data_IF_197777273998
#
_entry.id   IF_197777273998
#
_cell.length_a   1.000
_cell.length_b   1.000
_cell.length_c   1.000
_cell.angle_alpha   90.00
_cell.angle_beta   90.00
_cell.angle_gamma   90.00
#
_symmetry.space_group_name_H-M   'P 1'
#
loop_
_entity.id
_entity.type
_entity.pdbx_description
1 polymer ?
#
# COMPACT_ATOMS: atom_id res chain seq x y z
N UNK A 1 -3.02 -12.10 -14.04
CA UNK A 1 -3.68 -10.66 -12.79
C UNK A 1 -4.92 -11.36 -11.43
N UNK A 2 -4.69 -10.55 -10.26
CA UNK A 2 -5.11 -11.54 -9.78
C UNK A 2 -6.02 -10.42 -8.50
N UNK A 3 -7.32 -10.52 -8.04
CA UNK A 3 -7.78 -9.51 -7.48
C UNK A 3 -8.18 -9.98 -5.91
N UNK A 4 -8.30 -9.03 -4.76
CA UNK A 4 -8.86 -9.22 -3.32
C UNK A 4 -9.47 -8.45 -2.92
N UNK A 5 -10.67 -8.56 -2.51
CA UNK A 5 -11.28 -7.49 -1.33
C UNK A 5 -10.65 -7.06 -0.32
N UNK A 6 -10.61 -5.97 0.49
CA UNK A 6 -9.88 -5.66 1.34
C UNK A 6 -11.06 -4.71 2.17
N UNK A 7 -11.01 -5.20 3.67
CA UNK A 7 -11.86 -4.36 4.55
C UNK A 7 -10.99 -3.42 5.18
N UNK A 8 -11.06 -2.09 5.23
CA UNK A 8 -9.45 -0.98 6.29
C UNK A 8 -10.84 -0.54 7.42
N UNK A 9 -10.64 -0.52 9.07
CA UNK A 9 -11.37 -0.14 9.45
C UNK A 9 -11.25 1.46 9.70
N UNK A 10 -12.07 2.75 10.36
CA UNK A 10 -12.13 3.37 10.47
C UNK A 10 -10.59 3.97 11.34
N UNK A 11 -10.94 5.17 11.65
CA UNK A 11 -10.00 6.18 12.44
C UNK A 11 -8.72 5.64 12.86
N UNK A 12 -8.00 5.42 11.43
CA UNK A 12 -6.47 5.15 11.18
C UNK A 12 -6.77 3.53 11.28
N UNK A 13 -7.23 2.80 10.90
CA UNK A 13 -6.43 1.50 10.10
C UNK A 13 -6.27 1.53 9.06
N UNK A 14 -5.01 0.46 9.16
CA UNK A 14 -4.00 0.16 8.38
C UNK A 14 -4.31 -1.18 7.98
N UNK A 15 -4.63 -1.66 6.40
CA UNK A 15 -4.82 -3.42 6.11
C UNK A 15 -3.51 -3.24 4.90
N UNK A 16 -2.62 -4.10 5.21
CA UNK A 16 -1.71 -4.64 4.28
C UNK A 16 -2.39 -5.16 3.32
N UNK A 17 -2.00 -4.93 1.74
CA UNK A 17 -2.74 -5.64 0.79
C UNK A 17 -1.55 -5.81 0.12
N UNK A 18 -0.67 -6.00 -0.43
CA UNK A 18 0.52 -6.90 -0.70
C UNK A 18 1.89 -6.56 0.17
N UNK A 19 2.87 -7.73 0.19
CA UNK A 19 3.80 -7.25 0.83
C UNK A 19 5.14 -8.68 0.20
N UNK A 20 6.43 -7.83 -0.23
CA UNK A 20 7.13 -8.32 -0.14
C UNK A 20 8.76 -8.55 0.29
N UNK A 21 8.95 -9.86 0.26
CA UNK A 21 10.39 -9.52 1.47
C UNK A 21 11.64 -10.53 1.09
N UNK A 22 12.59 -9.91 0.73
CA UNK A 22 13.61 -10.36 -0.37
C UNK A 22 14.89 -9.81 0.08
N UNK A 23 14.99 -10.05 1.39
CA UNK A 23 16.79 -10.18 2.51
C UNK A 23 17.78 -10.71 2.08
N UNK A 24 18.15 -11.25 0.89
CA UNK A 24 19.53 -11.23 0.50
C UNK A 24 19.49 -10.29 -0.81
N UNK A 25 18.64 -10.19 -1.70
CA UNK A 25 18.94 -9.99 -3.07
C UNK A 25 17.57 -9.35 -3.15
N UNK A 26 17.79 -7.86 -3.10
CA UNK A 26 17.04 -7.10 -3.36
C UNK A 26 16.03 -7.37 -4.76
N UNK A 27 14.30 -6.92 -4.79
CA UNK A 27 13.97 -6.95 -6.15
C UNK A 27 12.48 -5.51 -6.01
N UNK A 28 12.63 -5.53 -7.42
CA UNK A 28 11.81 -4.51 -7.89
C UNK A 28 10.36 -5.21 -7.86
N UNK A 29 9.14 -3.93 -6.87
CA UNK A 29 8.10 -4.99 -6.47
C UNK A 29 7.18 -5.02 -7.67
N UNK A 30 6.05 -4.69 -7.25
CA UNK A 30 4.34 -4.61 -7.68
C UNK A 30 3.42 -3.59 -8.00
N UNK A 31 3.17 -3.29 -9.49
CA UNK A 31 2.13 -2.18 -9.20
C UNK A 31 0.80 -2.85 -9.34
N UNK A 32 -0.49 -1.80 -8.83
CA UNK A 32 -1.53 -2.50 -8.48
C UNK A 32 -2.91 -1.72 -8.86
N UNK A 33 -3.59 -1.70 -9.42
CA UNK A 33 -5.03 -0.86 -9.45
C UNK A 33 -5.77 -1.21 -7.86
N UNK A 34 -6.09 -0.08 -7.54
CA UNK A 34 -7.17 0.26 -5.75
C UNK A 34 -8.55 0.70 -6.58
N UNK A 35 -9.57 -0.47 -6.34
CA UNK A 35 -10.79 0.49 -6.39
C UNK A 35 -11.69 1.20 -5.04
N UNK A 36 -12.03 1.91 -4.79
CA UNK A 36 -12.56 2.37 -3.42
C UNK A 36 -13.34 2.12 -3.59
N UNK A 37 -14.30 0.99 -3.10
CA UNK A 37 -15.83 0.78 -2.86
C UNK A 37 -17.09 1.36 -1.51
N UNK A 38 -15.73 1.72 -1.00
CA UNK A 38 -15.83 2.13 0.11
C UNK A 38 -16.77 3.41 0.51
N UNK A 39 -17.29 4.08 1.75
CA UNK A 39 -17.93 5.42 1.67
C UNK A 39 -16.95 6.83 1.88
N UNK A 40 -16.30 6.65 2.31
CA UNK A 40 -14.99 7.37 2.50
C UNK A 40 -13.58 7.31 1.60
N UNK A 41 -12.89 8.69 1.87
CA UNK A 41 -11.60 8.34 1.25
C UNK A 41 -10.44 7.21 1.93
N UNK A 42 -10.14 6.85 0.95
CA UNK A 42 -8.29 5.87 1.37
C UNK A 42 -7.33 6.42 0.97
N UNK A 43 -6.47 6.71 1.84
CA UNK A 43 -4.88 6.55 1.60
C UNK A 43 -4.27 5.30 1.04
N UNK A 44 -3.85 4.78 -0.25
CA UNK A 44 -3.11 3.69 -0.39
C UNK A 44 -1.27 4.56 -0.85
N UNK A 45 -0.35 3.84 0.23
CA UNK A 45 1.17 3.70 -0.16
C UNK A 45 2.05 2.73 -0.78
N UNK A 46 2.46 3.07 -1.01
CA UNK A 46 3.58 2.26 -1.50
C UNK A 46 4.78 2.27 -0.27
N UNK A 47 5.40 1.41 0.50
CA UNK A 47 6.38 1.77 1.45
C UNK A 47 7.35 0.46 1.62
N UNK A 48 8.82 0.50 1.90
CA UNK A 48 9.63 -0.05 2.16
C UNK A 48 10.82 0.49 3.22
N UNK A 49 11.52 -0.83 2.98
CA UNK A 49 12.43 -1.28 4.56
C UNK A 49 13.71 -1.50 4.27
N UNK A 50 14.34 -1.09 4.53
CA UNK A 50 15.66 -1.22 4.61
C UNK A 50 15.91 -2.72 5.00
N UNK A 51 17.24 -3.25 5.24
CA UNK A 51 17.59 -4.49 5.93
C UNK A 51 17.82 -4.56 7.40
N UNK A 52 16.79 -5.38 7.82
CA UNK A 52 16.23 -5.60 9.38
C UNK A 52 15.39 -4.66 9.93
N UNK A 53 15.06 -3.67 8.94
CA UNK A 53 13.88 -2.81 8.97
C UNK A 53 14.63 -1.45 10.11
N UNK A 54 15.66 -1.46 10.27
CA UNK A 54 16.42 -0.10 10.35
C UNK A 54 15.39 0.86 9.68
N UNK A 55 15.46 1.81 11.19
CA UNK A 55 14.51 3.13 10.73
C UNK A 55 12.83 2.43 10.64
N UNK A 56 12.28 1.75 10.58
CA UNK A 56 10.91 1.21 9.98
C UNK A 56 10.63 1.62 8.70
N UNK A 57 9.53 1.44 8.40
CA UNK A 57 8.98 1.47 6.85
C UNK A 57 8.75 3.06 6.88
N UNK A 58 9.20 3.31 5.54
CA UNK A 58 9.37 4.58 4.96
C UNK A 58 8.48 4.59 3.94
N UNK A 59 7.90 6.05 3.48
CA UNK A 59 6.84 5.64 2.28
C UNK A 59 7.58 6.32 1.33
N UNK A 60 7.13 5.55 -0.30
CA UNK A 60 7.92 5.78 -1.35
C UNK A 60 6.63 6.49 -2.40
N UNK A 61 5.37 6.02 -2.41
CA UNK A 61 4.41 6.78 -2.51
C UNK A 61 3.36 6.78 -1.91
N UNK A 62 2.51 7.91 -1.99
CA UNK A 62 1.33 8.13 -1.30
C UNK A 62 -0.03 8.93 -2.03
N UNK A 63 -1.06 7.99 -2.01
CA UNK A 63 -2.17 8.64 -2.92
C UNK A 63 -3.70 8.44 -2.09
N UNK A 64 -4.35 9.69 -2.49
CA UNK A 64 -5.39 9.56 -1.36
C UNK A 64 -6.61 9.42 -2.81
N UNK A 65 -7.66 8.46 -2.76
CA UNK A 65 -8.38 7.96 -3.39
C UNK A 65 -10.06 8.03 -3.10
N UNK A 66 -10.65 8.51 -3.78
CA UNK A 66 -11.94 8.98 -3.11
C UNK A 66 -13.04 7.89 -3.69
N UNK A 67 -14.07 8.16 -3.06
CA UNK A 67 -14.88 7.03 -2.89
C UNK A 67 -15.61 6.95 -4.41
N UNK A 68 -15.47 5.40 -4.92
CA UNK A 68 -16.01 5.06 -6.26
C UNK A 68 -14.75 5.82 -7.38
N UNK A 69 -13.46 5.71 -6.96
CA UNK A 69 -12.80 5.91 -7.93
C UNK A 69 -11.90 4.65 -8.01
N UNK A 70 -11.05 4.18 -9.15
CA UNK A 70 -9.77 3.36 -9.37
C UNK A 70 -8.84 4.39 -9.69
N UNK A 71 -7.76 4.13 -8.76
CA UNK A 71 -6.30 4.51 -9.40
C UNK A 71 -5.11 3.66 -9.35
N UNK A 72 -4.84 3.49 -10.46
CA UNK A 72 -3.09 2.81 -10.60
C UNK A 72 -1.89 3.14 -9.96
N UNK A 73 -1.53 2.86 -8.69
CA UNK A 73 -0.39 2.89 -8.11
C UNK A 73 0.68 1.81 -9.22
N UNK A 74 1.43 3.04 -9.70
CA UNK A 74 2.50 1.94 -10.53
C UNK A 74 3.60 2.11 -9.68
N UNK A 75 4.14 1.16 -9.63
CA UNK A 75 5.79 0.38 -8.52
C UNK A 75 6.75 1.92 -8.33
N UNK A 76 7.32 1.95 -7.52
CA UNK A 76 8.90 2.54 -7.74
C UNK A 76 10.00 1.59 -8.87
N UNK A 77 10.68 2.00 -9.65
CA UNK A 77 11.66 1.87 -10.37
C UNK A 77 12.56 0.77 -9.70
N UNK A 78 12.96 1.25 -8.38
CA UNK A 78 13.83 0.97 -7.62
C UNK A 78 13.68 -0.33 -6.98
N UNK A 79 14.53 -1.04 -6.23
CA UNK A 79 14.58 -2.37 -6.11
C UNK A 79 14.48 -2.07 -4.14
N UNK A 80 13.93 -2.96 -3.78
CA UNK A 80 13.87 -3.00 -2.01
C UNK A 80 13.74 -4.43 -1.52
N UNK A 81 14.74 -5.01 -0.29
CA UNK A 81 14.46 -5.87 0.56
C UNK A 81 13.48 -6.34 1.02
N UNK A 82 12.83 -5.01 1.97
CA UNK A 82 11.23 -5.21 1.88
C UNK A 82 10.64 -3.81 1.60
N UNK A 83 9.69 -4.38 1.18
CA UNK A 83 8.87 -3.72 0.63
C UNK A 83 6.88 -4.04 0.80
N UNK A 84 6.07 -3.12 0.53
CA UNK A 84 4.40 -3.39 0.86
C UNK A 84 3.72 -2.60 0.52
N UNK A 85 2.73 -2.58 0.08
CA UNK A 85 1.39 -1.96 -0.03
C UNK A 85 0.30 -1.70 0.84
N UNK A 86 0.48 -0.58 1.59
CA UNK A 86 -0.70 -0.23 2.35
C UNK A 86 -2.11 0.77 2.36
N UNK A 87 -3.23 0.03 2.81
CA UNK A 87 -4.77 0.93 2.72
C UNK A 87 -4.61 1.71 3.84
N UNK A 88 -4.67 3.04 3.95
CA UNK A 88 -5.07 3.98 5.38
C UNK A 88 -6.02 4.34 5.34
N UNK A 89 -6.84 4.03 6.13
CA UNK A 89 -8.38 5.02 6.57
C UNK A 89 -8.70 5.88 7.38
N UNK A 90 -8.07 7.15 6.85
CA UNK A 90 -7.75 8.07 8.30
C UNK A 90 -9.52 8.44 8.55
N UNK A 91 -10.76 8.84 7.71
CA UNK A 91 -11.97 8.69 7.88
C UNK A 91 -12.71 7.83 9.69
N UNK A 92 -14.04 8.17 9.49
CA UNK A 92 -15.00 7.71 10.19
C UNK A 92 -15.82 6.40 9.64
N UNK A 93 -15.92 6.57 8.31
CA UNK A 93 -16.01 5.62 7.96
C UNK A 93 -15.61 4.23 7.34
N UNK A 94 -16.22 2.77 7.71
CA UNK A 94 -15.44 1.65 7.25
C UNK A 94 -15.99 1.65 5.64
#
# INVERSE_FOLDING_TARGET
>A
DYSHDWTVEPNGGVTEVDSKHTPIIPEVGRSVDIENTGRGELTIQYQWGAPFMAGGWKVAKSHVVQRDETYHLQRPDDVFYRQRIVVINNGASR
#
